data_IF_353114271488
#
_entry.id   IF_353114271488
#
_cell.length_a   1.000
_cell.length_b   1.000
_cell.length_c   1.000
_cell.angle_alpha   90.00
_cell.angle_beta   90.00
_cell.angle_gamma   90.00
#
_symmetry.space_group_name_H-M   'P 1'
#
loop_
_entity.id
_entity.type
_entity.pdbx_description
1 polymer ?
#
# COMPACT_ATOMS: atom_id res chain seq x y z
N UNK A 1 -43.14 59.57 -45.72
CA UNK A 1 -42.28 60.47 -46.38
C UNK A 1 -40.72 60.22 -46.39
N UNK A 2 -40.30 60.33 -47.46
CA UNK A 2 -39.09 60.18 -48.19
C UNK A 2 -37.88 59.08 -47.18
N UNK A 3 -37.60 58.82 -48.56
CA UNK A 3 -36.61 57.51 -48.87
C UNK A 3 -35.33 58.53 -48.85
N UNK A 4 -34.24 57.75 -48.33
CA UNK A 4 -32.62 57.90 -49.22
C UNK A 4 -32.25 56.21 -49.64
N UNK A 5 -32.00 55.79 -50.51
CA UNK A 5 -31.14 54.69 -51.16
C UNK A 5 -30.01 55.22 -50.94
N UNK A 6 -28.86 54.83 -50.83
CA UNK A 6 -27.32 54.30 -51.14
C UNK A 6 -26.68 53.21 -51.51
N UNK A 7 -26.93 52.81 -52.25
CA UNK A 7 -25.88 51.75 -52.90
C UNK A 7 -24.46 52.22 -53.08
N UNK A 8 -23.11 51.18 -52.48
CA UNK A 8 -22.16 51.41 -53.51
C UNK A 8 -21.11 50.26 -53.00
N UNK A 9 -20.59 49.45 -53.64
CA UNK A 9 -19.62 49.05 -53.94
C UNK A 9 -18.95 47.55 -53.37
N UNK A 10 -18.96 46.86 -54.29
CA UNK A 10 -18.18 45.37 -54.03
C UNK A 10 -16.97 45.56 -54.52
N UNK A 11 -16.34 44.86 -53.20
CA UNK A 11 -14.58 44.57 -53.08
C UNK A 11 -14.24 43.58 -53.16
N UNK A 12 -14.36 42.46 -54.05
CA UNK A 12 -13.89 41.08 -54.30
C UNK A 12 -12.40 40.94 -53.12
N UNK A 13 -12.92 39.87 -52.42
CA UNK A 13 -11.49 38.97 -51.76
C UNK A 13 -11.47 38.07 -52.23
N UNK A 14 -10.58 37.48 -52.75
CA UNK A 14 -9.87 36.11 -53.50
C UNK A 14 -9.60 35.40 -51.97
N UNK A 15 -10.43 34.42 -51.60
CA UNK A 15 -10.01 33.54 -50.43
C UNK A 15 -9.41 32.33 -51.12
N UNK A 16 -8.16 32.37 -51.16
CA UNK A 16 -7.10 30.76 -51.39
C UNK A 16 -7.70 29.63 -50.43
N UNK A 17 -8.21 28.87 -51.24
CA UNK A 17 -9.12 27.86 -50.35
C UNK A 17 -7.43 26.71 -49.71
N UNK A 18 -6.61 27.20 -48.40
CA UNK A 18 -6.03 26.37 -48.05
C UNK A 18 -6.73 24.85 -47.79
N UNK A 19 -6.04 23.65 -48.02
CA UNK A 19 -5.78 22.30 -47.51
C UNK A 19 -5.56 22.11 -46.29
N UNK A 20 -6.57 21.93 -45.42
CA UNK A 20 -5.92 21.38 -44.10
C UNK A 20 -5.81 20.02 -44.23
N UNK A 21 -4.65 19.36 -44.53
CA UNK A 21 -4.40 18.22 -44.46
C UNK A 21 -4.42 17.53 -43.33
N UNK A 22 -5.09 16.74 -42.69
CA UNK A 22 -5.80 15.85 -41.97
C UNK A 22 -4.16 15.46 -41.37
N UNK A 23 -3.34 15.51 -40.24
CA UNK A 23 -2.39 14.62 -40.31
C UNK A 23 -2.80 13.62 -39.70
N UNK A 24 -3.03 12.89 -39.41
CA UNK A 24 -3.49 11.22 -38.84
C UNK A 24 -2.40 11.03 -38.40
N UNK A 25 -1.95 11.41 -37.21
CA UNK A 25 -0.77 10.75 -36.44
C UNK A 25 -1.09 9.00 -36.25
N UNK A 26 -0.64 8.22 -36.67
CA UNK A 26 -0.99 7.02 -36.37
C UNK A 26 -0.29 6.78 -35.15
N UNK A 27 -0.74 6.78 -34.39
CA UNK A 27 -0.13 6.28 -32.78
C UNK A 27 0.02 4.83 -32.71
N UNK A 28 1.37 4.48 -33.29
CA UNK A 28 1.68 2.97 -33.24
C UNK A 28 2.13 2.64 -31.90
N UNK A 29 0.84 1.86 -31.81
CA UNK A 29 1.13 1.08 -30.35
C UNK A 29 2.51 -0.10 -30.04
N UNK A 30 3.17 0.72 -29.79
CA UNK A 30 4.73 0.09 -29.74
C UNK A 30 4.12 -1.38 -28.72
N UNK A 31 3.92 -2.79 -29.34
CA UNK A 31 4.48 -3.59 -28.69
C UNK A 31 5.65 -4.02 -27.75
N UNK A 32 5.36 -3.10 -26.75
CA UNK A 32 6.63 -3.53 -25.80
C UNK A 32 6.77 -4.87 -25.57
N UNK A 33 7.46 -5.52 -26.77
CA UNK A 33 8.07 -7.17 -26.06
C UNK A 33 8.61 -6.27 -24.94
N UNK A 34 7.75 -7.46 -23.51
CA UNK A 34 8.85 -7.29 -22.09
C UNK A 34 10.25 -7.68 -22.47
N UNK A 35 11.05 -6.90 -22.20
CA UNK A 35 12.54 -6.89 -22.15
C UNK A 35 12.67 -8.07 -21.07
N UNK A 36 13.30 -8.73 -21.03
CA UNK A 36 14.17 -9.39 -19.66
C UNK A 36 14.61 -8.56 -18.83
N UNK A 37 13.19 -8.16 -17.62
CA UNK A 37 14.40 -7.25 -16.49
C UNK A 37 14.89 -8.19 -15.54
N UNK A 38 16.46 -7.79 -15.52
CA UNK A 38 17.01 -8.37 -14.92
C UNK A 38 16.87 -8.02 -13.33
N UNK A 39 16.45 -9.12 -12.36
CA UNK A 39 16.11 -8.75 -11.69
C UNK A 39 16.60 -7.84 -9.74
N UNK A 40 17.77 -7.84 -10.24
CA UNK A 40 18.83 -6.93 -9.99
C UNK A 40 18.39 -5.17 -10.10
N UNK A 41 17.58 -5.27 -11.14
CA UNK A 41 17.21 -3.71 -11.65
C UNK A 41 15.71 -3.47 -10.79
N UNK A 42 14.97 -4.06 -10.47
CA UNK A 42 14.04 -4.39 -9.37
C UNK A 42 14.75 -3.75 -7.87
N UNK A 43 13.71 -2.66 -7.50
CA UNK A 43 14.22 -1.48 -5.97
C UNK A 43 15.57 -1.59 -5.87
N UNK A 44 16.17 -2.09 -7.27
CA UNK A 44 18.00 -0.86 -7.51
C UNK A 44 18.94 -1.75 -6.36
N UNK A 45 18.53 -3.36 -5.71
CA UNK A 45 19.24 -3.27 -4.56
C UNK A 45 19.43 -4.94 -5.43
N UNK A 46 21.07 -5.33 -4.71
CA UNK A 46 21.38 -7.10 -5.32
C UNK A 46 20.57 -7.51 -4.49
N UNK A 47 20.49 -9.21 -4.84
CA UNK A 47 19.67 -10.11 -3.93
C UNK A 47 20.34 -11.35 -2.93
N UNK A 48 19.96 -10.41 -1.69
CA UNK A 48 20.31 -11.09 -0.65
C UNK A 48 19.02 -12.18 -0.03
N UNK A 49 19.65 -13.52 0.22
CA UNK A 49 18.79 -14.79 0.66
C UNK A 49 18.41 -14.42 1.80
N UNK A 50 17.47 -13.88 2.25
CA UNK A 50 17.11 -13.86 3.67
C UNK A 50 16.46 -15.18 4.33
N UNK A 51 17.18 -15.82 5.33
CA UNK A 51 16.81 -17.20 5.79
C UNK A 51 16.56 -16.38 7.19
N UNK A 52 14.89 -16.40 7.26
CA UNK A 52 14.01 -16.28 8.32
C UNK A 52 13.82 -17.50 9.19
N UNK A 53 13.16 -17.66 10.14
CA UNK A 53 13.36 -18.55 11.03
C UNK A 53 12.43 -19.89 10.81
N UNK A 54 12.32 -20.11 9.50
CA UNK A 54 11.90 -20.85 8.74
C UNK A 54 12.50 -21.64 6.96
N UNK A 55 13.63 -20.38 6.93
CA UNK A 55 14.45 -20.73 5.38
C UNK A 55 14.04 -19.70 4.88
N UNK A 56 14.35 -19.49 3.52
CA UNK A 56 14.18 -18.24 2.35
C UNK A 56 12.85 -18.34 2.34
N UNK A 57 12.49 -16.99 1.86
CA UNK A 57 11.43 -16.27 2.25
C UNK A 57 12.07 -15.52 0.84
N UNK A 58 11.17 -15.55 -0.56
CA UNK A 58 11.06 -14.56 -1.59
C UNK A 58 10.32 -13.73 -1.02
N UNK A 59 10.39 -12.20 -1.33
CA UNK A 59 10.05 -11.06 -0.81
C UNK A 59 10.61 -9.71 -1.61
N UNK A 60 9.83 -8.89 -1.94
CA UNK A 60 9.97 -7.38 -1.91
C UNK A 60 10.12 -6.95 -0.26
N UNK A 61 10.82 -5.56 -0.23
CA UNK A 61 10.52 -4.57 1.05
C UNK A 61 10.30 -2.98 0.10
N UNK A 62 10.02 -2.15 1.07
CA UNK A 62 9.22 -0.75 0.88
C UNK A 62 9.26 -0.46 1.97
N UNK A 63 10.31 0.91 1.98
CA UNK A 63 10.39 1.39 3.52
C UNK A 63 9.57 2.73 2.85
N UNK A 64 8.53 3.26 3.67
CA UNK A 64 7.82 4.86 3.50
C UNK A 64 7.83 5.29 4.77
N UNK A 65 9.07 6.58 4.65
CA UNK A 65 8.61 7.12 5.85
C UNK A 65 7.01 7.91 6.14
N UNK A 66 6.61 8.42 7.82
CA UNK A 66 6.25 8.90 7.37
C UNK A 66 5.23 10.00 6.96
N UNK A 67 3.69 9.97 6.61
CA UNK A 67 3.29 11.16 5.71
C UNK A 67 2.76 12.34 6.30
N UNK A 68 1.47 11.60 7.09
CA UNK A 68 0.64 12.62 8.00
C UNK A 68 -0.08 11.85 8.86
N UNK A 69 -0.73 12.96 9.52
CA UNK A 69 -1.70 12.40 10.68
C UNK A 69 -3.40 12.75 10.29
N UNK A 70 -4.44 11.96 10.36
CA UNK A 70 -5.79 12.54 10.08
C UNK A 70 -6.69 11.37 10.56
N UNK A 71 -7.84 11.90 11.67
CA UNK A 71 -8.91 11.32 11.67
C UNK A 71 -9.68 10.62 10.85
N UNK A 72 -8.97 10.18 9.67
CA UNK A 72 -9.66 9.50 8.63
C UNK A 72 -9.93 7.82 8.29
N UNK A 73 -10.66 7.65 7.45
CA UNK A 73 -10.50 6.17 7.11
C UNK A 73 -11.60 5.80 5.91
N UNK A 74 -10.63 6.14 4.76
CA UNK A 74 -11.78 5.96 3.30
C UNK A 74 -12.26 4.93 3.26
N UNK A 75 -11.76 2.97 4.25
CA UNK A 75 -12.35 1.95 4.21
C UNK A 75 -14.22 2.06 5.08
N UNK A 76 -13.85 2.67 5.80
CA UNK A 76 -14.69 2.25 7.02
C UNK A 76 -15.60 3.64 7.11
N UNK A 77 -15.48 4.58 7.33
CA UNK A 77 -16.08 5.66 6.67
C UNK A 77 -16.00 6.55 5.57
N UNK A 78 -15.76 6.36 4.18
CA UNK A 78 -15.72 7.06 2.83
C UNK A 78 -16.56 8.19 2.93
N UNK A 79 -15.67 9.23 2.46
CA UNK A 79 -16.50 10.70 1.82
C UNK A 79 -16.48 11.43 3.81
N UNK A 80 -16.62 10.21 4.85
CA UNK A 80 -16.46 11.49 6.33
C UNK A 80 -15.62 11.91 6.66
N UNK A 81 -14.77 13.36 7.00
CA UNK A 81 -13.70 13.13 7.21
C UNK A 81 -14.39 13.36 8.64
N UNK A 82 -12.85 13.11 9.47
CA UNK A 82 -12.82 12.77 10.82
C UNK A 82 -13.88 12.19 12.11
N UNK A 83 -14.28 11.03 11.04
CA UNK A 83 -15.35 10.25 11.39
C UNK A 83 -14.38 9.23 12.30
N UNK A 84 -13.25 9.14 11.89
CA UNK A 84 -12.57 7.99 12.73
C UNK A 84 -11.06 7.92 13.57
N UNK A 85 -10.98 7.51 14.53
CA UNK A 85 -10.15 7.79 15.45
C UNK A 85 -8.67 8.15 14.44
N UNK A 86 -7.74 9.13 15.31
CA UNK A 86 -6.47 9.81 14.72
C UNK A 86 -5.59 8.28 14.17
N UNK A 87 -5.28 8.03 12.55
CA UNK A 87 -4.35 7.66 11.86
C UNK A 87 -3.14 8.16 11.72
N UNK A 88 -1.77 6.66 11.76
CA UNK A 88 -0.80 7.67 11.11
C UNK A 88 -0.78 6.89 9.20
N UNK A 89 -0.81 7.94 8.41
CA UNK A 89 -0.63 7.47 7.14
C UNK A 89 0.88 7.39 6.36
N UNK A 90 1.15 6.62 5.84
CA UNK A 90 2.66 6.37 4.98
C UNK A 90 1.86 5.95 3.38
N UNK A 91 3.20 5.99 2.53
CA UNK A 91 2.93 5.60 1.14
C UNK A 91 2.46 7.17 0.39
N UNK A 92 0.97 6.93 0.01
CA UNK A 92 0.75 8.13 -0.86
C UNK A 92 0.29 9.64 0.12
N UNK A 93 0.95 10.42 -0.37
CA UNK A 93 1.18 11.61 0.44
C UNK A 93 -0.73 12.62 0.15
N UNK A 94 -1.53 12.07 -0.59
CA UNK A 94 -2.56 12.59 -0.94
C UNK A 94 -3.93 12.06 0.03
N UNK A 95 -3.79 10.62 0.67
CA UNK A 95 -4.58 10.33 1.07
C UNK A 95 -5.31 10.59 2.41
N UNK A 96 -6.84 10.56 2.01
CA UNK A 96 -7.81 11.04 2.64
C UNK A 96 -8.90 10.37 3.36
N UNK A 97 -10.36 10.25 3.92
CA UNK A 97 -11.42 10.45 3.69
C UNK A 97 -12.22 10.16 2.08
N UNK A 98 -11.84 10.78 1.07
CA UNK A 98 -12.43 10.78 0.24
C UNK A 98 -11.64 10.03 -1.11
N UNK A 99 -10.46 9.09 -0.44
CA UNK A 99 -9.62 8.65 -1.15
C UNK A 99 -10.20 7.12 -1.63
N UNK A 100 -10.04 7.07 -3.18
CA UNK A 100 -10.33 6.32 -4.29
C UNK A 100 -9.24 5.94 -5.42
N UNK A 101 -9.27 4.73 -5.72
CA UNK A 101 -7.94 4.41 -6.20
C UNK A 101 -7.88 4.99 -7.71
N UNK A 102 -8.91 6.21 -7.98
CA UNK A 102 -8.33 7.07 -8.85
C UNK A 102 -7.92 8.57 -8.46
N UNK A 103 -8.33 8.57 -6.86
CA UNK A 103 -7.49 10.03 -6.44
C UNK A 103 -6.34 9.46 -5.55
N UNK A 104 -5.87 8.42 -5.91
CA UNK A 104 -4.50 7.92 -5.32
C UNK A 104 -4.02 7.58 -6.63
N UNK A 105 -4.11 6.89 -7.31
CA UNK A 105 -3.08 6.84 -8.39
C UNK A 105 -2.38 7.74 -8.99
N UNK A 106 -0.73 7.21 -9.18
CA UNK A 106 -0.09 8.14 -10.06
C UNK A 106 0.13 9.53 -9.14
N UNK A 107 -0.38 9.78 -7.67
CA UNK A 107 -0.07 10.92 -6.52
C UNK A 107 1.52 10.54 -6.26
N UNK A 108 1.87 11.72 -5.36
CA UNK A 108 3.21 11.68 -4.70
C UNK A 108 2.97 10.29 -3.92
N UNK A 109 4.28 9.81 -3.27
CA UNK A 109 4.42 8.88 -2.22
C UNK A 109 5.41 9.51 -1.29
N UNK A 110 5.60 8.63 -0.26
CA UNK A 110 6.96 9.06 1.04
C UNK A 110 7.73 7.65 0.75
N UNK A 111 7.16 6.75 -0.04
CA UNK A 111 8.27 5.52 -0.30
C UNK A 111 9.08 5.51 -1.14
N UNK A 112 10.12 4.57 -1.10
CA UNK A 112 11.60 4.57 -1.65
C UNK A 112 10.97 4.33 -3.33
N UNK A 113 10.24 3.61 -3.48
CA UNK A 113 9.90 3.16 -4.79
C UNK A 113 8.65 3.83 -5.15
N UNK A 114 8.87 4.94 -5.94
CA UNK A 114 8.42 6.15 -6.36
C UNK A 114 6.87 5.74 -7.19
N UNK A 115 6.64 4.49 -7.62
CA UNK A 115 5.80 3.74 -8.53
C UNK A 115 4.77 2.99 -6.96
N UNK A 116 5.19 3.07 -5.69
CA UNK A 116 4.08 2.58 -4.45
C UNK A 116 3.81 3.83 -4.10
N UNK A 117 2.42 3.86 -5.03
CA UNK A 117 1.51 5.03 -4.35
C UNK A 117 0.16 4.40 -3.97
N UNK A 118 0.53 3.20 -3.42
CA UNK A 118 -0.78 2.60 -2.41
C UNK A 118 -0.71 3.56 -0.99
N UNK A 119 -1.79 3.59 -0.08
CA UNK A 119 -2.27 4.07 1.17
C UNK A 119 -1.52 3.07 1.90
N UNK A 120 -1.06 3.28 3.01
CA UNK A 120 -1.13 2.43 4.51
C UNK A 120 -1.27 3.10 5.49
N UNK A 121 -2.26 2.99 6.29
CA UNK A 121 -2.75 3.57 7.66
C UNK A 121 -2.47 2.59 9.09
N UNK A 122 -2.57 3.04 9.89
CA UNK A 122 -2.44 2.05 11.20
C UNK A 122 -3.17 3.57 12.15
N UNK A 123 -3.57 3.03 13.43
CA UNK A 123 -3.85 3.96 14.07
C UNK A 123 -3.04 4.32 14.88
N UNK A 124 -2.63 6.07 15.44
CA UNK A 124 -1.40 6.66 15.60
C UNK A 124 -1.20 6.30 17.41
N UNK A 125 0.37 6.13 17.66
CA UNK A 125 0.11 5.92 18.31
C UNK A 125 0.39 7.13 19.75
N UNK A 126 0.28 7.29 20.80
CA UNK A 126 -0.44 8.16 21.30
C UNK A 126 0.54 8.21 22.95
N UNK A 127 1.51 9.26 23.22
CA UNK A 127 1.66 9.60 24.68
C UNK A 127 1.07 10.83 24.98
N UNK A 128 0.44 10.33 26.23
CA UNK A 128 -0.03 11.24 27.14
C UNK A 128 -1.37 12.01 26.16
N UNK A 129 -1.81 11.41 25.28
CA UNK A 129 -2.95 12.21 23.90
C UNK A 129 -2.06 12.48 22.92
N UNK A 130 -0.85 12.78 22.95
CA UNK A 130 -0.19 13.46 21.74
C UNK A 130 0.51 12.29 20.61
N UNK A 131 0.46 12.39 19.98
CA UNK A 131 0.90 11.35 18.51
C UNK A 131 2.59 11.80 19.13
N UNK A 132 2.84 10.31 18.93
CA UNK A 132 3.91 9.71 18.58
C UNK A 132 4.51 9.72 17.17
N UNK A 133 5.02 10.78 16.54
CA UNK A 133 5.79 10.31 15.22
C UNK A 133 6.17 8.86 14.82
N UNK A 134 5.43 8.41 13.74
CA UNK A 134 6.62 7.12 13.50
C UNK A 134 8.09 7.66 12.62
N UNK A 135 9.01 7.01 12.90
CA UNK A 135 9.97 6.65 12.37
C UNK A 135 9.38 6.98 10.51
N UNK A 136 8.83 5.17 10.24
CA UNK A 136 8.43 5.03 9.20
C UNK A 136 7.67 3.49 9.44
N UNK A 137 7.78 3.45 7.80
CA UNK A 137 6.96 2.31 7.65
C UNK A 137 7.50 1.17 6.88
N UNK A 138 7.65 -0.23 7.25
CA UNK A 138 8.13 -1.13 5.77
C UNK A 138 7.04 -1.82 5.86
N UNK A 139 7.16 -2.60 4.70
CA UNK A 139 5.88 -2.98 3.43
C UNK A 139 7.12 -3.96 3.39
N UNK A 140 6.82 -4.95 3.68
CA UNK A 140 7.28 -6.45 2.99
C UNK A 140 5.85 -7.45 2.64
N UNK A 141 6.38 -7.74 1.12
CA UNK A 141 5.44 -8.41 0.66
C UNK A 141 6.21 -9.48 -0.11
N UNK A 142 5.73 -11.08 0.40
CA UNK A 142 5.93 -12.47 0.77
C UNK A 142 4.83 -13.26 0.14
N UNK A 143 5.44 -14.41 0.27
CA UNK A 143 4.45 -15.48 -0.21
C UNK A 143 4.27 -15.43 1.65
N UNK A 144 3.00 -16.32 1.47
CA UNK A 144 1.94 -16.46 2.67
C UNK A 144 3.58 -17.86 3.41
N UNK A 145 3.03 -18.35 4.33
CA UNK A 145 4.00 -19.03 5.11
C UNK A 145 3.49 -20.87 4.74
N UNK A 146 4.34 -21.28 4.02
CA UNK A 146 4.44 -22.51 3.36
C UNK A 146 3.39 -22.43 1.98
N UNK A 147 3.08 -21.20 1.44
CA UNK A 147 2.46 -20.82 0.19
C UNK A 147 3.41 -21.13 -1.25
N UNK A 148 3.26 -21.58 -2.07
CA UNK A 148 4.05 -21.53 -3.30
C UNK A 148 4.13 -20.63 -3.89
N UNK A 149 5.45 -19.86 -3.76
CA UNK A 149 5.53 -18.80 -4.48
C UNK A 149 5.58 -18.52 -5.79
N UNK A 150 5.90 -19.50 -6.82
CA UNK A 150 5.26 -19.65 -7.93
C UNK A 150 3.63 -19.00 -8.13
N UNK A 151 2.76 -19.06 -7.07
CA UNK A 151 1.25 -19.45 -7.11
C UNK A 151 0.38 -18.33 -6.97
N UNK A 152 1.62 -17.32 -6.45
CA UNK A 152 1.41 -15.94 -6.05
C UNK A 152 1.51 -15.10 -7.14
N UNK A 153 -0.27 -14.55 -6.81
CA UNK A 153 -0.28 -13.19 -7.80
C UNK A 153 -0.40 -11.60 -7.35
N UNK A 154 -0.20 -10.54 -8.18
CA UNK A 154 0.16 -9.22 -7.81
C UNK A 154 -1.31 -8.79 -7.13
N UNK A 155 -1.78 -7.96 -6.10
CA UNK A 155 -3.01 -7.13 -5.64
C UNK A 155 -3.92 -6.84 -7.13
N UNK A 156 -4.98 -7.22 -7.30
CA UNK A 156 -5.58 -6.29 -8.24
C UNK A 156 -5.96 -4.70 -7.84
N UNK A 157 -5.67 -3.92 -8.87
CA UNK A 157 -5.67 -2.69 -8.54
C UNK A 157 -6.65 -1.97 -7.69
N UNK A 158 -6.93 -1.35 -6.94
CA UNK A 158 -8.13 -1.18 -5.78
C UNK A 158 -8.41 -1.96 -4.84
N UNK A 159 -7.61 -3.05 -4.31
CA UNK A 159 -8.11 -3.76 -3.76
C UNK A 159 -8.29 -3.11 -2.31
N UNK A 160 -9.19 -3.23 -1.43
CA UNK A 160 -9.15 -2.51 0.24
C UNK A 160 -8.80 -3.97 0.98
N UNK A 161 -7.73 -3.42 1.90
CA UNK A 161 -7.70 -4.52 3.14
C UNK A 161 -7.96 -4.34 4.29
N UNK A 162 -8.21 -4.74 5.34
CA UNK A 162 -7.78 -4.36 6.62
C UNK A 162 -7.32 -5.53 7.11
N UNK A 163 -6.10 -5.55 8.75
CA UNK A 163 -5.97 -6.47 9.24
C UNK A 163 -5.86 -5.86 10.71
N UNK A 164 -6.03 -6.77 11.56
CA UNK A 164 -5.76 -6.78 13.56
C UNK A 164 -7.20 -6.63 13.58
N UNK A 165 -8.08 -6.09 14.55
CA UNK A 165 -9.34 -5.44 15.36
C UNK A 165 -8.86 -4.34 15.99
N UNK A 166 -9.49 -3.35 15.42
CA UNK A 166 -9.71 -2.00 16.12
C UNK A 166 -10.82 -2.24 17.51
N UNK A 167 -11.21 -3.28 17.66
CA UNK A 167 -12.32 -3.25 19.08
C UNK A 167 -11.59 -4.70 19.39
N UNK A 168 -10.66 -4.83 20.18
CA UNK A 168 -9.90 -6.01 20.17
C UNK A 168 -9.49 -5.54 21.92
N UNK A 169 -10.46 -6.52 22.57
CA UNK A 169 -9.93 -6.35 24.01
C UNK A 169 -9.89 -7.25 24.58
N UNK A 170 -8.98 -8.45 24.00
CA UNK A 170 -7.66 -9.32 24.46
C UNK A 170 -6.91 -9.39 23.53
N UNK A 171 -5.45 -10.09 23.66
CA UNK A 171 -4.45 -10.10 23.14
C UNK A 171 -5.16 -11.00 21.54
N UNK A 172 -4.52 -10.08 20.39
CA UNK A 172 -4.82 -10.75 19.16
C UNK A 172 -3.71 -11.78 19.06
N UNK A 173 -3.50 -12.57 18.03
CA UNK A 173 -2.41 -13.40 17.87
C UNK A 173 -1.45 -13.12 17.13
N UNK A 174 -0.47 -13.57 17.50
CA UNK A 174 0.91 -12.23 17.39
C UNK A 174 1.26 -13.07 15.98
N UNK A 175 0.42 -13.98 14.80
CA UNK A 175 0.64 -13.79 13.80
C UNK A 175 0.17 -12.76 12.76
N UNK A 176 -0.92 -11.79 13.86
CA UNK A 176 -1.71 -11.32 13.16
C UNK A 176 -1.02 -9.75 13.34
N UNK A 177 -1.28 -9.65 14.78
CA UNK A 177 -0.86 -8.12 15.25
C UNK A 177 0.15 -8.88 16.20
N UNK A 178 1.17 -7.90 16.11
CA UNK A 178 2.36 -7.75 17.30
C UNK A 178 2.94 -6.61 17.36
N UNK A 179 3.86 -6.70 18.68
CA UNK A 179 4.70 -5.85 18.81
C UNK A 179 6.08 -6.63 18.93
N UNK A 180 7.39 -5.35 19.22
CA UNK A 180 8.46 -5.69 18.67
C UNK A 180 9.86 -4.82 19.50
N UNK A 181 11.25 -5.34 19.58
CA UNK A 181 12.45 -4.13 19.44
C UNK A 181 12.90 -4.66 18.10
N UNK A 182 13.30 -3.35 17.45
CA UNK A 182 13.70 -3.24 16.55
C UNK A 182 13.55 -4.30 15.09
N UNK A 183 14.82 -4.94 14.01
CA UNK A 183 14.40 -5.67 13.48
C UNK A 183 14.69 -7.12 13.88
N UNK A 184 13.82 -8.08 13.68
CA UNK A 184 13.81 -9.09 13.99
C UNK A 184 13.95 -9.66 15.56
N UNK A 185 12.98 -8.95 16.14
CA UNK A 185 12.77 -8.82 17.93
C UNK A 185 11.49 -9.75 18.13
N UNK A 186 11.69 -10.39 19.01
CA UNK A 186 10.72 -11.51 20.05
C UNK A 186 9.12 -10.35 19.40
N UNK A 187 8.45 -11.52 19.26
CA UNK A 187 6.99 -11.07 18.41
C UNK A 187 6.05 -11.34 19.62
N UNK A 188 5.47 -10.01 20.31
CA UNK A 188 4.57 -10.19 21.65
C UNK A 188 3.18 -9.07 20.94
N UNK A 189 2.18 -9.51 21.82
CA UNK A 189 0.96 -9.40 21.98
C UNK A 189 0.76 -8.15 22.25
N UNK A 190 1.57 -7.60 23.42
CA UNK A 190 1.69 -6.11 24.33
C UNK A 190 3.35 -5.88 23.88
N UNK A 191 3.00 -3.96 23.72
CA UNK A 191 4.66 -3.44 23.70
C UNK A 191 5.72 -3.81 24.63
N UNK A 192 6.95 -5.02 23.83
CA UNK A 192 7.92 -4.95 25.44
C UNK A 192 8.96 -3.53 25.68
N UNK A 193 9.54 -3.68 26.68
CA UNK A 193 10.08 -2.81 27.18
C UNK A 193 11.42 -3.28 26.12
N UNK A 194 11.78 -1.96 25.06
CA UNK A 194 13.12 -2.02 24.02
C UNK A 194 14.46 -1.45 24.30
N UNK A 195 15.16 -1.98 24.53
CA UNK A 195 16.75 -1.55 24.90
C UNK A 195 16.89 -0.29 24.24
N UNK A 196 17.87 0.50 24.93
CA UNK A 196 18.85 1.48 23.38
C UNK A 196 19.12 1.06 22.47
N UNK A 197 19.13 1.77 21.37
CA UNK A 197 19.33 1.54 20.01
C UNK A 197 18.26 0.67 19.37
N UNK A 198 17.44 -0.10 19.96
CA UNK A 198 15.87 -0.34 19.24
C UNK A 198 14.22 0.06 19.73
N UNK A 199 14.44 0.85 18.36
CA UNK A 199 13.08 0.98 18.62
C UNK A 199 11.81 0.16 18.35
N UNK A 200 10.81 0.99 19.37
CA UNK A 200 9.26 0.19 19.53
C UNK A 200 8.82 0.12 17.92
N UNK A 201 8.26 -1.80 17.66
CA UNK A 201 7.61 -1.58 16.32
C UNK A 201 6.35 -2.12 16.37
N UNK A 202 4.58 -1.63 15.47
CA UNK A 202 4.09 -2.53 15.59
C UNK A 202 4.07 -3.31 13.95
N UNK A 203 3.83 -4.63 14.23
CA UNK A 203 3.88 -5.53 13.37
C UNK A 203 2.29 -6.39 12.83
N UNK A 204 2.12 -5.66 11.31
CA UNK A 204 0.25 -6.09 10.93
C UNK A 204 0.37 -6.88 10.01
N UNK A 205 -0.20 -8.20 9.98
CA UNK A 205 -0.16 -9.01 8.98
C UNK A 205 -1.19 -9.26 7.93
N UNK A 206 -1.48 -8.82 6.87
CA UNK A 206 -2.44 -8.77 6.63
C UNK A 206 -3.14 -10.00 5.62
N UNK A 207 -3.95 -10.43 5.24
CA UNK A 207 -4.47 -11.61 4.67
C UNK A 207 -3.81 -12.02 3.26
N UNK A 208 -3.93 -12.53 3.03
CA UNK A 208 -3.47 -13.80 1.48
C UNK A 208 -3.59 -14.46 0.91
N UNK A 209 -4.80 -14.62 0.95
CA UNK A 209 -5.90 -15.35 -0.18
C UNK A 209 -7.23 -14.33 -0.30
N UNK A 210 -7.21 -14.46 -1.50
CA UNK A 210 -8.36 -13.02 -2.31
C UNK A 210 -9.02 -13.97 -2.91
N UNK A 211 -10.44 -13.85 -3.18
CA UNK A 211 -11.63 -14.33 -3.08
C UNK A 211 -11.97 -14.99 -4.36
N UNK A 212 -10.97 -13.82 -5.57
CA UNK A 212 -10.26 -13.40 -7.02
C UNK A 212 -11.54 -13.03 -7.82
N UNK A 213 -12.28 -11.85 -6.67
CA UNK A 213 -13.60 -11.52 -7.39
C UNK A 213 -14.08 -10.30 -7.26
N UNK A 214 -14.06 -9.93 -5.74
CA UNK A 214 -14.16 -8.38 -5.43
C UNK A 214 -13.53 -7.47 -4.38
N UNK A 215 -12.97 -6.54 -4.76
CA UNK A 215 -11.56 -5.61 -3.77
C UNK A 215 -12.70 -4.75 -3.04
N UNK A 216 -13.80 -5.38 -2.73
CA UNK A 216 -14.39 -4.84 -0.93
C UNK A 216 -15.45 -5.58 -1.07
N UNK A 217 -16.13 -5.83 0.29
CA UNK A 217 -17.45 -6.40 0.43
C UNK A 217 -17.85 -5.67 1.71
N UNK A 218 -19.13 -6.07 1.96
CA UNK A 218 -19.78 -5.11 3.20
C UNK A 218 -19.37 -5.94 4.36
N UNK A 219 -18.85 -4.59 5.18
CA UNK A 219 -18.12 -5.10 6.26
C UNK A 219 -15.89 -5.38 5.81
N UNK A 220 -15.99 -5.07 4.82
CA UNK A 220 -14.64 -4.69 4.31
C UNK A 220 -13.65 -5.79 4.60
N UNK A 221 -13.44 -7.75 4.62
CA UNK A 221 -13.21 -8.20 5.50
C UNK A 221 -13.28 -9.74 4.13
N UNK A 222 -14.31 -9.73 4.20
CA UNK A 222 -14.52 -11.33 3.77
C UNK A 222 -14.38 -11.36 2.46
N UNK A 223 -13.90 -10.68 1.75
CA UNK A 223 -13.28 -11.18 0.38
C UNK A 223 -11.54 -11.41 0.63
N UNK A 224 -11.09 -11.47 1.68
CA UNK A 224 -9.64 -11.85 2.01
C UNK A 224 -9.76 -12.84 2.77
N UNK A 225 -8.86 -13.98 3.01
CA UNK A 225 -8.31 -14.68 3.85
C UNK A 225 -7.12 -14.95 4.03
N UNK A 226 -6.89 -15.71 5.87
CA UNK A 226 -5.68 -15.95 5.83
C UNK A 226 -5.10 -17.35 5.17
N UNK A 227 -4.34 -17.35 4.45
CA UNK A 227 -3.56 -18.98 4.09
C UNK A 227 -3.65 -19.27 5.48
N UNK A 228 -3.92 -21.19 5.15
CA UNK A 228 -3.39 -22.04 6.64
C UNK A 228 -2.84 -23.36 6.11
N UNK A 229 -1.37 -23.48 6.71
CA UNK A 229 -0.71 -24.73 6.45
C UNK A 229 -0.36 -24.56 4.73
N UNK A 230 -0.11 -23.62 3.82
CA UNK A 230 0.48 -23.11 3.07
C UNK A 230 -1.01 -23.47 1.63
N UNK A 231 -1.73 -23.23 2.15
CA UNK A 231 -2.96 -23.08 1.17
C UNK A 231 -3.76 -22.52 1.50
N UNK A 232 -4.48 -22.00 0.15
CA UNK A 232 -6.06 -20.76 0.40
C UNK A 232 -6.90 -21.68 0.85
N UNK A 233 -8.12 -21.12 1.08
CA UNK A 233 -9.06 -22.03 1.12
C UNK A 233 -10.31 -21.82 0.23
N UNK A 234 -11.07 -23.26 -0.10
CA UNK A 234 -11.49 -22.81 -1.89
C UNK A 234 -12.35 -21.39 -2.15
N UNK A 235 -12.58 -21.07 -1.01
CA UNK A 235 -13.65 -19.49 -1.16
C UNK A 235 -13.17 -18.58 -1.23
N UNK A 236 -11.32 -18.46 -1.46
CA UNK A 236 -10.15 -17.72 -1.65
C UNK A 236 -9.32 -18.22 -2.49
N UNK A 237 -9.48 -18.51 -3.13
CA UNK A 237 -8.58 -19.34 -4.01
C UNK A 237 -7.23 -19.17 -4.33
N UNK A 238 -7.62 -17.49 -4.59
CA UNK A 238 -6.08 -16.70 -5.51
C UNK A 238 -4.84 -16.52 -4.55
N UNK A 239 -3.79 -17.25 -4.35
CA UNK A 239 -2.72 -16.63 -3.43
C UNK A 239 -2.07 -15.32 -4.00
N UNK A 240 -2.40 -14.51 -3.09
CA UNK A 240 -1.78 -12.87 -2.92
C UNK A 240 -0.40 -12.30 -2.14
N UNK A 241 -0.05 -11.55 -2.48
CA UNK A 241 1.62 -11.28 -1.38
C UNK A 241 0.78 -11.06 0.00
N UNK A 242 0.92 -11.92 0.92
CA UNK A 242 1.38 -11.39 2.55
C UNK A 242 1.63 -10.23 2.47
N UNK A 243 1.00 -8.96 2.80
CA UNK A 243 1.62 -8.30 3.47
C UNK A 243 2.30 -7.87 5.20
N UNK A 244 3.03 -7.84 5.28
CA UNK A 244 3.49 -7.44 6.45
C UNK A 244 3.48 -6.02 6.35
N UNK A 245 2.41 -5.33 7.50
CA UNK A 245 2.98 -3.58 7.66
C UNK A 245 4.08 -2.85 9.02
N UNK A 246 5.00 -3.00 9.28
CA UNK A 246 5.48 -2.75 10.26
C UNK A 246 5.65 -1.19 10.41
N UNK A 247 5.56 -0.61 11.12
CA UNK A 247 5.41 0.57 11.93
C UNK A 247 6.27 0.53 12.72
N UNK A 248 7.57 1.87 12.99
CA UNK A 248 8.77 2.15 13.57
C UNK A 248 8.80 3.17 14.34
N UNK A 249 8.57 3.14 15.93
CA UNK A 249 8.34 4.42 16.76
C UNK A 249 9.68 4.46 16.98
N UNK A 250 10.25 5.88 17.40
CA UNK A 250 11.20 6.45 18.09
C UNK A 250 10.98 6.08 19.97
N UNK A 251 10.80 4.91 20.58
CA UNK A 251 10.60 4.79 21.84
C UNK A 251 11.26 3.56 22.42
N UNK A 252 11.66 3.60 23.13
CA UNK A 252 12.70 2.97 23.66
C UNK A 252 12.23 2.97 25.04
N UNK A 253 12.45 1.41 25.99
CA UNK A 253 12.66 1.59 27.42
C UNK A 253 10.99 1.23 27.50
N UNK A 254 10.33 1.15 28.59
CA UNK A 254 9.05 1.04 29.22
C UNK A 254 7.77 1.51 27.96
N UNK A 255 6.89 0.86 27.12
CA UNK A 255 6.13 1.71 26.49
C UNK A 255 4.32 0.98 26.78
N UNK A 256 4.24 0.44 28.36
CA UNK A 256 2.99 0.40 28.92
C UNK A 256 2.30 1.53 29.46
N UNK A 257 2.99 2.56 28.49
CA UNK A 257 2.04 4.00 29.63
C UNK A 257 1.70 4.49 28.13
N UNK A 258 1.93 3.90 26.84
CA UNK A 258 1.29 4.29 25.66
C UNK A 258 0.17 3.82 25.57
N UNK A 259 -0.86 4.57 24.41
CA UNK A 259 -2.14 3.56 24.19
C UNK A 259 -2.16 4.18 22.00
N UNK A 260 -2.61 3.05 21.85
CA UNK A 260 -2.98 3.36 20.20
C UNK A 260 -4.49 4.60 20.55
N UNK A 261 -4.68 5.08 19.42
CA UNK A 261 -5.90 6.06 19.15
C UNK A 261 -7.10 5.56 18.71
N UNK A 262 -7.00 4.24 18.33
CA UNK A 262 -8.31 3.62 18.67
C UNK A 262 -8.74 2.62 19.60
N UNK A 263 -7.94 2.99 20.91
CA UNK A 263 -8.13 2.56 22.23
C UNK A 263 -6.96 2.31 23.13
N UNK A 264 -6.95 0.57 23.32
CA UNK A 264 -5.35 0.04 24.19
C UNK A 264 -4.99 -0.21 23.27
N UNK A 265 -3.60 -0.79 23.91
CA UNK A 265 -2.32 -1.04 23.27
C UNK A 265 -2.83 -2.41 22.66
N UNK A 266 -3.96 -3.32 22.36
CA UNK A 266 -4.48 -4.50 22.30
C UNK A 266 -5.14 -4.06 20.72
N UNK A 267 -5.40 -3.16 20.39
CA UNK A 267 -6.36 -2.56 19.06
C UNK A 267 -5.80 -2.34 17.86
N UNK A 268 -4.75 -2.73 17.89
CA UNK A 268 -3.96 -2.63 17.10
C UNK A 268 -4.62 -3.40 15.60
N UNK A 269 -4.42 -2.69 14.48
CA UNK A 269 -4.91 -3.11 13.41
C UNK A 269 -4.13 -2.37 12.29
N UNK A 270 -4.56 -1.98 10.90
CA UNK A 270 -3.83 -1.67 9.66
C UNK A 270 -5.00 -2.12 8.89
N UNK A 271 -4.63 -0.65 7.73
CA UNK A 271 -5.52 -0.59 6.21
C UNK A 271 -4.79 -0.51 5.25
N UNK A 272 -5.37 -0.95 4.30
CA UNK A 272 -4.60 -0.55 2.93
C UNK A 272 -5.17 -0.79 2.07
N UNK A 273 -4.86 0.51 0.93
CA UNK A 273 -5.42 0.26 -0.31
C UNK A 273 -4.84 0.16 -1.33
N UNK A 274 -4.81 -0.98 -2.31
CA UNK A 274 -3.81 -1.06 -3.82
C UNK A 274 -3.82 0.18 -4.84
N UNK A 275 -3.15 0.96 -4.59
CA UNK A 275 -2.85 1.88 -5.93
C UNK A 275 -1.54 2.34 -6.20
N UNK A 276 -0.74 1.03 -6.16
CA UNK A 276 0.65 0.76 -7.01
C UNK A 276 0.14 1.21 -8.27
N UNK A 277 1.28 1.52 -8.97
CA UNK A 277 1.31 1.44 -10.32
C UNK A 277 1.34 -0.26 -10.42
N UNK A 278 0.24 -0.51 -11.84
CA UNK A 278 0.07 -2.37 -11.60
C UNK A 278 0.93 -3.00 -12.13
N UNK A 279 1.84 -2.44 -13.22
CA UNK A 279 2.87 -3.01 -13.97
C UNK A 279 3.58 -3.21 -13.21
N UNK A 280 4.14 -2.60 -11.93
CA UNK A 280 5.63 -2.53 -11.30
C UNK A 280 5.96 -3.30 -10.65
N UNK A 281 3.82 -3.33 -9.59
CA UNK A 281 3.37 -4.24 -8.32
C UNK A 281 3.39 -6.09 -9.72
N UNK A 282 2.99 -6.00 -10.47
CA UNK A 282 2.94 -7.46 -10.81
C UNK A 282 4.56 -8.07 -11.53
N UNK A 283 5.39 -7.11 -11.51
CA UNK A 283 6.74 -6.94 -12.04
C UNK A 283 7.55 -7.49 -10.48
N UNK A 284 7.41 -6.82 -9.37
CA UNK A 284 7.96 -7.29 -8.41
C UNK A 284 7.35 -8.51 -7.58
N UNK A 285 6.05 -9.06 -7.99
CA UNK A 285 6.01 -10.47 -7.51
C UNK A 285 6.24 -11.02 -7.96
N UNK A 286 6.49 -11.05 -9.31
CA UNK A 286 7.36 -12.16 -10.47
C UNK A 286 8.43 -12.19 -10.27
N UNK A 287 8.79 -11.20 -10.08
CA UNK A 287 10.55 -11.03 -10.03
C UNK A 287 11.09 -11.40 -8.42
N UNK A 288 9.93 -11.24 -7.48
CA UNK A 288 10.73 -11.42 -6.28
C UNK A 288 10.47 -12.55 -5.90
N UNK A 289 8.81 -12.47 -5.59
CA UNK A 289 8.15 -13.47 -4.52
C UNK A 289 8.52 -14.69 -5.68
N UNK A 290 8.30 -14.68 -6.76
CA UNK A 290 7.61 -16.26 -7.78
C UNK A 290 8.84 -16.82 -8.08
N UNK A 291 10.28 -15.80 -8.12
CA UNK A 291 11.82 -16.65 -7.99
C UNK A 291 12.31 -16.75 -6.96
N UNK A 292 11.20 -16.59 -6.09
CA UNK A 292 11.62 -16.85 -4.26
C UNK A 292 13.24 -16.28 -3.66
N UNK A 293 13.72 -15.19 -4.28
CA UNK A 293 14.27 -14.09 -4.13
C UNK A 293 14.26 -12.81 -3.38
N UNK A 294 15.38 -11.99 -2.20
CA UNK A 294 14.36 -11.22 -1.47
C UNK A 294 15.09 -10.07 -2.43
N UNK A 295 14.24 -8.83 -2.65
CA UNK A 295 14.61 -7.64 -3.33
C UNK A 295 14.12 -6.24 -2.63
N UNK A 296 14.79 -5.61 -2.48
CA UNK A 296 14.74 -3.88 -1.67
C UNK A 296 15.28 -4.48 -0.16
N UNK A 297 16.42 -4.57 -0.04
CA UNK A 297 16.31 -5.01 1.33
C UNK A 297 16.76 -3.60 2.08
N UNK A 298 16.01 -3.13 3.23
CA UNK A 298 16.04 -2.43 3.85
C UNK A 298 17.85 -2.29 4.99
N UNK A 299 17.90 -1.32 4.95
CA UNK A 299 19.39 -0.95 5.81
C UNK A 299 18.70 -0.79 7.26
N UNK A 300 18.90 -1.90 8.50
CA UNK A 300 18.22 -1.35 9.69
C UNK A 300 18.60 -0.44 10.15
#
# INVERSE_FOLDING_TARGET
MTRRTQSLLFAGSLFLFGSCASDSQDVQIRNHSAMPVDAASVMGQPDHPITGPQGRVGQFVVECPFSHALSDDPIIYPGDAGASHLHAFFGNVTADANSTLESLLGKGTTCEQTLDTAAYWAPALLENGQLITPVKSVAYYRAGLGVDPESVVAFPAGLLMIAGDAMATEPQPTSVVAWSCGNGGMRDPLPPSCPVDHGLRLDITFPDCWDGKNLDVPGHRKHMYYSSKGKCPRTHPVPVPQLIFSVAYPVQGDASHLQLASGGLLTGHADFVNSWDQEKLEEEVALCIGRDVVCGVTSG
#
